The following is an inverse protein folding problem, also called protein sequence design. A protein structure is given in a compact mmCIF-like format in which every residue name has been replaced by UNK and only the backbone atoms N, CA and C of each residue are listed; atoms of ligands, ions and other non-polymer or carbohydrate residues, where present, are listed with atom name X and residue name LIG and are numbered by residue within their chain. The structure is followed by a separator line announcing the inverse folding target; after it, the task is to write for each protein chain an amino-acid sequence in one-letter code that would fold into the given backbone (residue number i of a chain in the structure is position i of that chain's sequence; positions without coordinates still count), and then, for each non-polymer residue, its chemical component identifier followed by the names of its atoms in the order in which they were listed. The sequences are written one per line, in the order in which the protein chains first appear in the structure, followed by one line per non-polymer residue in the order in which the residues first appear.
data_IF_540627846174
#
_entry.id   IF_540627846174
#
_cell.length_a   1.000
_cell.length_b   1.000
_cell.length_c   1.000
_cell.angle_alpha   90.00
_cell.angle_beta   90.00
_cell.angle_gamma   90.00
#
_symmetry.space_group_name_H-M   'P 1'
#
loop_
_entity.id
_entity.type
_entity.pdbx_description
1 polymer ?
#
# COMPACT_ATOMS: atom_id res chain seq x y z
N UNK A 1 6.87 -14.56 -0.28
CA UNK A 1 6.79 -13.42 1.15
C UNK A 1 5.33 -12.86 0.82
N UNK A 2 4.36 -12.42 1.79
CA UNK A 2 3.30 -11.94 2.30
C UNK A 2 3.32 -10.45 2.83
N UNK A 3 2.53 -9.60 2.38
CA UNK A 3 2.24 -8.04 3.15
C UNK A 3 1.22 -7.98 4.18
N UNK A 4 1.08 -7.87 5.45
CA UNK A 4 0.31 -7.02 6.15
C UNK A 4 -0.38 -5.96 6.35
N UNK A 5 -1.07 -5.54 5.61
CA UNK A 5 -1.56 -4.19 5.23
C UNK A 5 -2.37 -3.56 6.83
N UNK A 6 -2.42 -2.84 7.25
CA UNK A 6 -3.41 -2.45 8.62
C UNK A 6 -3.90 -1.19 8.44
N UNK A 7 -4.49 -1.15 8.92
CA UNK A 7 -5.33 0.29 8.48
C UNK A 7 -6.19 0.66 9.81
N UNK A 8 -5.99 1.41 10.69
CA UNK A 8 -7.07 2.07 11.58
C UNK A 8 -6.71 3.77 11.48
N UNK A 9 -8.46 3.26 11.96
CA UNK A 9 -9.09 4.91 12.23
C UNK A 9 -8.86 5.45 13.18
N UNK A 10 -8.52 6.78 13.08
CA UNK A 10 -8.07 7.59 14.40
C UNK A 10 -9.44 8.61 14.93
N UNK A 11 -9.55 8.66 16.43
CA UNK A 11 -10.18 10.25 16.43
C UNK A 11 -9.11 11.18 16.08
N UNK A 12 -10.28 12.29 15.46
CA UNK A 12 -9.68 13.71 15.31
C UNK A 12 -8.98 14.52 16.02
N UNK A 13 -7.58 14.88 15.53
CA UNK A 13 -6.40 15.32 16.50
C UNK A 13 -5.71 14.64 17.06
N UNK A 14 -5.60 13.18 16.95
CA UNK A 14 -5.22 12.51 17.57
C UNK A 14 -3.85 11.97 17.12
N UNK A 15 -3.30 11.90 15.62
CA UNK A 15 -2.29 11.48 14.50
C UNK A 15 -1.15 11.68 15.23
N UNK A 16 -0.88 12.73 15.66
CA UNK A 16 0.69 13.79 16.57
C UNK A 16 1.14 12.49 17.62
N UNK A 17 -0.05 12.32 18.12
CA UNK A 17 0.68 11.73 19.59
C UNK A 17 0.22 9.58 19.26
N UNK A 18 -0.66 9.23 18.17
CA UNK A 18 -0.12 8.07 18.06
C UNK A 18 0.76 7.80 17.07
N UNK A 19 1.43 8.92 16.23
CA UNK A 19 2.65 8.31 15.59
C UNK A 19 3.97 8.39 16.76
N UNK A 20 3.70 9.47 17.54
CA UNK A 20 4.88 9.37 18.82
C UNK A 20 4.94 8.20 19.26
N UNK A 21 4.07 7.51 20.13
CA UNK A 21 4.03 6.03 20.88
C UNK A 21 4.43 5.36 19.93
N UNK A 22 3.63 5.25 18.95
CA UNK A 22 3.87 4.01 18.00
C UNK A 22 5.39 4.07 17.04
N UNK A 23 5.84 5.24 16.83
CA UNK A 23 8.11 5.52 16.98
C UNK A 23 8.71 4.91 17.89
N UNK A 24 8.18 4.99 19.42
CA UNK A 24 8.52 4.57 20.41
C UNK A 24 8.49 3.35 20.79
N UNK A 25 7.36 2.67 20.54
CA UNK A 25 7.02 0.75 20.41
C UNK A 25 7.78 0.80 19.42
N UNK A 26 7.58 1.07 18.13
CA UNK A 26 8.56 0.50 17.07
C UNK A 26 9.86 -0.26 17.13
N UNK A 27 10.84 0.73 18.37
CA UNK A 27 11.98 0.86 18.72
C UNK A 27 12.50 -0.95 18.98
N UNK A 28 11.70 -1.21 19.99
CA UNK A 28 11.45 -2.88 20.49
C UNK A 28 10.98 -3.68 19.28
N UNK A 29 9.41 -3.26 18.41
CA UNK A 29 9.32 -4.00 17.59
C UNK A 29 10.07 -4.64 16.16
N UNK A 30 11.06 -3.74 15.93
CA UNK A 30 11.62 -3.97 14.57
C UNK A 30 12.87 -5.34 15.18
N UNK A 31 13.09 -5.31 16.56
CA UNK A 31 14.26 -6.78 16.75
C UNK A 31 12.92 -8.04 15.87
N UNK A 32 11.74 -8.02 15.98
CA UNK A 32 11.26 -9.04 15.70
C UNK A 32 10.85 -9.26 14.31
N UNK A 33 10.58 -8.16 13.38
CA UNK A 33 10.52 -7.84 12.18
C UNK A 33 10.35 -6.59 11.34
N UNK A 34 10.57 -6.52 10.04
CA UNK A 34 10.90 -5.10 10.31
C UNK A 34 9.36 -4.63 9.34
N UNK A 35 9.44 -3.46 9.88
CA UNK A 35 8.44 -2.71 9.47
C UNK A 35 8.69 -2.13 8.35
N UNK A 36 8.15 -2.44 6.73
CA UNK A 36 8.17 -1.60 5.22
C UNK A 36 7.62 -0.36 5.20
N UNK A 37 6.66 0.06 6.05
CA UNK A 37 5.76 1.63 5.65
C UNK A 37 5.11 1.62 6.66
N UNK A 38 5.37 3.09 7.38
CA UNK A 38 3.98 3.68 7.82
C UNK A 38 3.28 4.84 7.72
N UNK A 39 2.55 5.32 7.00
CA UNK A 39 2.05 6.22 6.80
C UNK A 39 0.42 6.83 7.52
N UNK A 40 0.71 8.21 7.43
CA UNK A 40 -0.98 8.47 7.66
C UNK A 40 -1.59 8.89 6.22
N UNK A 41 -3.16 9.32 6.12
CA UNK A 41 -3.70 9.79 4.88
C UNK A 41 -3.70 11.28 5.10
N UNK A 42 -3.26 11.87 4.09
CA UNK A 42 -3.18 13.66 3.95
C UNK A 42 -4.17 13.74 2.72
N UNK A 43 -4.96 13.17 2.14
CA UNK A 43 -6.25 13.25 1.20
C UNK A 43 -6.79 11.71 1.38
N UNK A 44 -7.81 12.17 1.78
CA UNK A 44 -9.17 10.58 1.13
C UNK A 44 -9.88 11.07 2.77
N UNK A 45 -10.02 9.49 3.20
CA UNK A 45 -10.30 9.35 4.65
C UNK A 45 -9.64 9.92 5.88
N UNK A 46 -9.74 11.33 6.68
CA UNK A 46 -8.92 11.40 7.34
C UNK A 46 -8.41 10.70 8.63
N UNK A 47 -7.49 11.02 9.42
CA UNK A 47 -7.21 10.29 10.45
C UNK A 47 -6.91 9.18 10.32
N UNK A 48 -6.59 8.42 9.63
CA UNK A 48 -5.91 6.88 9.58
C UNK A 48 -4.39 7.17 9.07
N UNK A 49 -4.21 5.54 9.78
CA UNK A 49 -2.69 5.10 9.79
C UNK A 49 -2.90 3.96 8.97
N UNK A 50 -1.42 3.59 8.22
CA UNK A 50 -1.40 2.53 7.59
C UNK A 50 0.06 2.36 7.63
N UNK A 51 -0.02 0.77 8.26
CA UNK A 51 1.46 0.34 8.32
C UNK A 51 1.13 -0.90 7.41
N UNK A 52 2.04 -1.52 6.68
CA UNK A 52 3.05 -2.43 6.36
C UNK A 52 4.01 -3.66 6.75
N UNK A 53 3.45 -4.77 7.24
CA UNK A 53 4.72 -5.42 7.65
C UNK A 53 4.71 -6.64 6.78
N UNK A 54 5.76 -7.45 6.75
CA UNK A 54 6.41 -8.51 5.49
C UNK A 54 6.21 -9.32 6.05
N UNK A 55 6.28 -10.84 5.87
CA UNK A 55 6.56 -12.12 6.46
C UNK A 55 6.67 -13.16 5.17
N UNK A 56 7.28 -14.08 5.62
CA UNK A 56 7.74 -15.17 5.09
C UNK A 56 6.41 -16.03 4.08
N UNK A 57 5.44 -16.11 5.69
CA UNK A 57 3.67 -16.64 5.41
C UNK A 57 3.49 -16.42 6.68
N UNK A 58 2.01 -17.12 6.51
CA UNK A 58 0.94 -16.76 7.95
C UNK A 58 1.20 -17.68 8.82
N UNK A 59 1.91 -18.51 8.79
CA UNK A 59 2.97 -19.27 10.29
C UNK A 59 4.15 -18.56 10.92
N UNK A 60 5.11 -17.44 10.00
CA UNK A 60 6.10 -16.58 10.56
C UNK A 60 5.11 -16.01 11.18
N UNK A 61 4.09 -15.06 10.27
CA UNK A 61 3.48 -14.12 11.20
C UNK A 61 3.00 -14.29 12.16
N UNK A 62 2.72 -15.63 12.65
CA UNK A 62 1.98 -15.70 13.89
C UNK A 62 2.70 -16.03 14.89
N UNK A 63 4.00 -16.43 14.49
CA UNK A 63 4.93 -16.98 15.70
C UNK A 63 5.64 -15.34 16.35
N UNK A 64 6.08 -14.52 15.15
CA UNK A 64 6.50 -12.92 15.34
C UNK A 64 5.98 -12.29 16.31
N UNK A 65 4.21 -12.31 15.66
CA UNK A 65 3.18 -11.17 16.03
C UNK A 65 3.28 -11.64 17.69
N UNK A 66 3.73 -13.22 18.07
CA UNK A 66 3.38 -13.80 19.45
C UNK A 66 4.58 -13.44 20.43
N UNK A 67 5.78 -13.93 19.56
CA UNK A 67 7.00 -13.09 20.51
C UNK A 67 6.85 -11.64 20.74
N UNK A 68 6.53 -11.15 19.71
CA UNK A 68 6.28 -9.36 19.79
C UNK A 68 5.50 -9.23 21.38
N UNK A 69 4.43 -9.66 21.28
CA UNK A 69 3.88 -9.17 22.44
C UNK A 69 4.14 -9.60 23.67
N UNK A 70 4.99 -10.35 24.04
CA UNK A 70 5.77 -10.86 25.13
C UNK A 70 6.40 -9.93 25.84
N UNK A 71 6.76 -8.60 24.35
CA UNK A 71 7.37 -7.49 25.06
C UNK A 71 6.53 -6.50 25.60
N UNK A 72 6.91 -5.89 26.82
CA UNK A 72 6.12 -4.78 27.27
C UNK A 72 5.80 -3.51 27.20
N UNK A 73 6.67 -3.19 25.87
CA UNK A 73 6.47 -2.18 25.19
C UNK A 73 5.75 -2.19 23.76
N UNK A 74 5.24 -3.49 23.24
CA UNK A 74 4.18 -3.56 22.35
C UNK A 74 3.35 -4.57 22.98
N UNK A 75 1.61 -4.18 22.41
CA UNK A 75 1.51 -2.86 21.50
C UNK A 75 1.69 -1.58 21.48
N UNK A 76 1.43 -0.26 21.19
CA UNK A 76 1.82 1.20 21.25
C UNK A 76 0.62 1.22 22.14
N UNK A 77 0.41 2.29 22.79
CA UNK A 77 -0.98 2.37 24.28
C UNK A 77 -1.60 3.39 23.19
N UNK A 78 -2.10 3.32 22.43
CA UNK A 78 -3.06 3.87 21.65
C UNK A 78 -4.83 3.98 21.08
N UNK A 79 -5.00 2.43 22.28
CA UNK A 79 -6.30 2.04 22.41
C UNK A 79 -7.46 3.62 22.34
N UNK A 80 -7.36 4.06 23.12
CA UNK A 80 -8.21 5.51 23.76
C UNK A 80 -8.64 6.23 22.35
N UNK A 81 -7.52 6.37 21.31
CA UNK A 81 -7.28 6.97 20.17
C UNK A 81 -8.06 5.92 18.99
N UNK A 82 -8.31 5.14 19.01
CA UNK A 82 -8.73 4.02 18.22
C UNK A 82 -10.04 4.35 17.78
N UNK A 83 -10.82 4.10 16.29
CA UNK A 83 -12.09 4.15 16.20
C UNK A 83 -12.22 2.48 15.57
N UNK A 84 -11.58 2.73 15.02
CA UNK A 84 -11.80 0.77 14.22
C UNK A 84 -10.44 0.70 13.60
N UNK A 85 -10.19 -0.84 13.49
CA UNK A 85 -8.94 -1.66 12.73
C UNK A 85 -9.23 -2.36 12.12
N UNK A 86 -8.57 -2.34 10.82
CA UNK A 86 -8.45 -3.37 9.93
C UNK A 86 -6.93 -4.13 9.42
N UNK A 87 -6.54 -5.50 9.08
CA UNK A 87 -5.95 -5.95 8.96
C UNK A 87 -6.08 -6.74 7.74
N UNK A 88 -5.27 -6.42 6.39
CA UNK A 88 -5.32 -7.78 5.15
C UNK A 88 -4.34 -8.35 4.71
N UNK A 89 -4.49 -9.14 4.60
CA UNK A 89 -2.95 -10.09 3.76
C UNK A 89 -3.14 -10.00 2.23
N UNK A 90 -1.94 -9.67 1.98
CA UNK A 90 -1.98 -8.98 0.25
C UNK A 90 -0.92 -10.37 -0.20
N UNK A 91 -0.43 -10.21 -1.24
CA UNK A 91 0.47 -11.31 -1.91
C UNK A 91 0.95 -10.22 -3.30
N UNK A 92 2.06 -9.83 -3.25
CA UNK A 92 2.64 -8.86 -4.02
C UNK A 92 2.77 -9.44 -5.86
N UNK A 93 2.11 -9.15 -6.98
CA UNK A 93 2.17 -9.49 -8.37
C UNK A 93 3.61 -10.41 -8.45
N UNK A 94 3.89 -10.50 -9.31
CA UNK A 94 5.02 -10.84 -10.23
C UNK A 94 5.69 -9.48 -10.82
N UNK A 95 5.04 -8.34 -11.13
CA UNK A 95 6.06 -7.39 -11.30
C UNK A 95 5.52 -6.19 -10.43
N UNK A 96 5.58 -6.90 -9.59
CA UNK A 96 5.32 -5.70 -8.15
C UNK A 96 6.66 -5.34 -7.38
N UNK A 97 7.63 -3.87 -7.39
CA UNK A 97 8.50 -4.43 -6.48
C UNK A 97 8.62 -4.56 -5.31
N UNK A 98 9.60 -4.84 -4.82
CA UNK A 98 9.76 -5.52 -3.51
C UNK A 98 10.22 -3.87 -2.60
N UNK A 99 9.12 -3.93 -1.37
CA UNK A 99 9.31 -3.26 -0.77
C UNK A 99 10.62 -3.14 -0.01
N UNK A 100 11.30 -2.07 -0.33
CA UNK A 100 12.94 -2.15 0.58
C UNK A 100 12.65 -0.54 1.40
N UNK A 101 13.52 0.05 2.36
CA UNK A 101 13.45 0.92 3.31
C UNK A 101 14.06 1.80 1.92
N UNK A 102 13.79 2.87 2.27
CA UNK A 102 14.57 4.37 1.29
C UNK A 102 13.52 5.67 1.07
N UNK A 103 14.02 6.42 -0.05
CA UNK A 103 13.36 7.81 -0.24
C UNK A 103 13.09 7.66 -1.45
N UNK A 104 11.55 7.67 -1.99
CA UNK A 104 11.13 7.74 -2.60
C UNK A 104 10.39 9.13 -3.18
N UNK A 105 9.56 9.67 -2.26
CA UNK A 105 9.07 11.01 -2.36
C UNK A 105 8.33 11.10 -1.09
N UNK A 106 7.50 12.17 -0.72
CA UNK A 106 7.22 12.38 0.44
C UNK A 106 5.15 12.12 0.54
N UNK A 107 5.19 12.02 -0.54
CA UNK A 107 3.63 11.44 -1.03
C UNK A 107 3.64 9.62 -2.09
N UNK A 108 2.65 9.58 -1.13
CA UNK A 108 1.74 8.13 -1.94
C UNK A 108 0.84 8.07 -2.20
N UNK A 109 0.60 8.11 -3.42
CA UNK A 109 -0.78 7.29 -3.97
C UNK A 109 -1.36 6.19 -3.49
N UNK A 110 -1.53 5.86 -2.88
CA UNK A 110 -2.60 4.38 -2.38
C UNK A 110 -3.90 4.54 -3.43
N UNK A 111 -4.21 3.23 -4.53
CA UNK A 111 -5.10 3.26 -5.40
C UNK A 111 -5.73 1.84 -4.60
N UNK A 112 -7.01 1.44 -4.83
CA UNK A 112 -7.77 0.01 -4.23
C UNK A 112 -8.31 0.22 -5.01
N UNK A 113 -8.71 -0.73 -6.10
CA UNK A 113 -9.99 -1.40 -7.21
C UNK A 113 -9.94 -2.45 -6.42
N UNK A 114 -11.75 -2.98 -6.13
CA UNK A 114 -12.09 -4.05 -6.34
C UNK A 114 -12.70 -4.47 -7.57
N UNK A 115 -12.17 -5.36 -8.15
CA UNK A 115 -12.23 -6.47 -9.38
C UNK A 115 -13.94 -6.85 -9.12
N UNK A 116 -14.35 -7.16 -10.16
CA UNK A 116 -15.55 -7.60 -10.80
C UNK A 116 -15.05 -9.84 -10.53
N UNK A 117 -16.47 -10.12 -10.18
CA UNK A 117 -15.76 -11.67 -9.83
C UNK A 117 -15.34 -12.95 -11.06
N UNK A 118 -14.80 -13.84 -11.14
CA UNK A 118 -14.47 -14.29 -11.96
C UNK A 118 -13.12 -14.07 -12.42
N UNK A 119 -12.17 -14.13 -13.43
CA UNK A 119 -10.72 -14.63 -13.70
C UNK A 119 -10.61 -13.23 -14.03
N UNK A 120 -10.59 -12.15 -13.33
CA UNK A 120 -9.84 -10.72 -13.34
C UNK A 120 -8.26 -10.62 -13.18
N UNK A 121 -7.77 -11.06 -12.02
CA UNK A 121 -6.36 -11.27 -11.74
C UNK A 121 -5.52 -11.91 -12.89
N UNK A 122 -5.66 -12.68 -13.46
CA UNK A 122 -4.71 -13.08 -14.81
C UNK A 122 -4.73 -12.21 -15.92
N UNK A 123 -5.97 -11.40 -15.91
CA UNK A 123 -6.14 -10.55 -17.14
C UNK A 123 -5.57 -9.09 -16.87
N UNK A 124 -5.06 -8.86 -15.66
CA UNK A 124 -5.19 -7.67 -15.23
C UNK A 124 -3.47 -7.78 -15.19
N UNK A 125 -2.89 -8.76 -14.57
CA UNK A 125 -1.57 -9.25 -14.48
C UNK A 125 -0.97 -9.24 -15.63
N UNK A 126 -1.20 -9.57 -17.05
CA UNK A 126 -1.33 -9.75 -18.31
C UNK A 126 -1.32 -8.31 -19.20
N UNK A 127 -2.14 -7.82 -18.77
CA UNK A 127 -2.46 -6.09 -19.07
C UNK A 127 -0.85 -5.50 -18.33
N UNK A 128 -0.68 -5.32 -16.92
CA UNK A 128 0.35 -4.76 -16.57
C UNK A 128 1.65 -5.31 -16.46
N UNK A 129 2.14 -6.51 -16.89
CA UNK A 129 3.40 -6.68 -17.35
C UNK A 129 3.73 -6.44 -18.66
N UNK A 130 2.91 -6.19 -19.24
CA UNK A 130 3.06 -5.15 -20.82
C UNK A 130 3.44 -4.04 -20.92
N UNK A 131 2.28 -2.98 -20.38
CA UNK A 131 2.10 -1.76 -19.85
C UNK A 131 3.10 -1.17 -18.96
N UNK A 132 3.51 -1.85 -17.71
CA UNK A 132 4.26 -0.99 -16.26
C UNK A 132 6.00 -0.88 -16.87
N UNK A 133 6.66 -1.67 -18.23
CA UNK A 133 7.84 -1.11 -18.36
C UNK A 133 8.09 0.17 -19.29
N UNK A 134 6.74 0.36 -19.70
CA UNK A 134 6.70 2.19 -20.11
C UNK A 134 6.20 3.10 -19.30
N UNK A 135 5.55 2.74 -18.46
CA UNK A 135 4.48 3.20 -16.95
C UNK A 135 6.01 4.17 -16.73
N UNK A 136 6.77 3.26 -16.18
CA UNK A 136 7.66 3.36 -14.85
C UNK A 136 8.90 4.09 -15.43
N UNK A 137 8.92 4.58 -16.59
CA UNK A 137 9.86 5.43 -17.54
C UNK A 137 9.12 7.39 -17.02
N UNK A 138 7.48 7.17 -16.12
CA UNK A 138 7.29 8.72 -15.94
C UNK A 138 7.52 8.66 -14.33
N UNK A 139 7.06 7.63 -13.71
CA UNK A 139 7.36 7.51 -11.88
C UNK A 139 7.72 6.30 -11.73
N UNK A 140 8.31 5.94 -10.48
CA UNK A 140 8.37 4.24 -10.48
C UNK A 140 7.07 4.38 -9.51
N UNK A 141 6.84 2.83 -9.69
CA UNK A 141 5.74 1.91 -8.78
C UNK A 141 6.78 1.59 -7.51
N UNK A 142 6.60 1.96 -6.31
CA UNK A 142 6.30 1.53 -5.30
C UNK A 142 5.74 -0.24 -4.84
N UNK A 143 4.36 -0.38 -5.34
CA UNK A 143 4.01 -1.98 -4.85
C UNK A 143 2.61 -2.34 -5.72
N UNK A 144 2.20 -3.36 -5.92
CA UNK A 144 1.52 -3.80 -6.57
C UNK A 144 1.09 -4.90 -6.01
N UNK A 145 -0.47 -5.16 -5.27
CA UNK A 145 -0.69 -6.61 -4.42
C UNK A 145 -2.08 -7.01 -4.70
N UNK A 146 -2.58 -7.72 -4.70
CA UNK A 146 -3.99 -8.27 -4.29
C UNK A 146 -3.90 -8.87 -2.94
N UNK A 147 -5.24 -8.89 -2.78
CA UNK A 147 -5.69 -9.31 -1.48
C UNK A 147 -5.71 -10.63 -1.59
N UNK A 148 -5.43 -11.47 -0.54
CA UNK A 148 -5.72 -13.04 -0.27
C UNK A 148 -6.64 -13.25 0.80
N UNK A 149 -6.49 -12.26 2.15
CA UNK A 149 -7.39 -12.43 3.67
C UNK A 149 -7.88 -11.13 3.73
N UNK A 150 -9.07 -10.86 4.06
CA UNK A 150 -9.71 -9.46 4.18
C UNK A 150 -10.50 -9.17 3.47
N UNK A 151 -10.71 -8.01 2.57
CA UNK A 151 -12.06 -7.42 1.46
C UNK A 151 -10.92 -8.07 0.33
N UNK A 152 -12.17 -8.74 -0.40
CA UNK A 152 -12.03 -10.17 -1.85
C UNK A 152 -11.85 -9.33 -2.80
N UNK A 153 -10.91 -9.66 -3.83
CA UNK A 153 -11.04 -9.29 -5.38
C UNK A 153 -10.58 -7.94 -5.32
N UNK A 154 -9.82 -7.81 -4.57
CA UNK A 154 -9.18 -5.98 -4.26
C UNK A 154 -7.81 -6.52 -4.98
N UNK A 155 -7.52 -4.87 -5.47
CA UNK A 155 -6.16 -4.84 -6.44
C UNK A 155 -5.72 -3.35 -5.82
N UNK A 156 -4.41 -3.34 -5.18
CA UNK A 156 -3.50 -2.26 -4.72
C UNK A 156 -2.77 -1.87 -5.02
N UNK A 157 -2.38 -1.10 -5.68
CA UNK A 157 -1.08 -0.32 -5.88
C UNK A 157 -0.63 1.15 -5.35
N UNK A 158 0.52 1.38 -5.49
CA UNK A 158 1.04 2.60 -4.60
C UNK A 158 1.80 3.17 -5.79
N UNK A 159 1.94 4.70 -5.76
CA UNK A 159 2.99 5.46 -6.37
C UNK A 159 3.48 6.60 -5.89
N UNK A 160 4.90 6.51 -5.65
CA UNK A 160 5.62 7.86 -4.95
C UNK A 160 5.42 9.18 -6.02
N UNK A 161 5.55 10.38 -5.25
CA UNK A 161 5.46 11.70 -5.64
C UNK A 161 6.05 12.42 -5.40
N UNK A 162 6.47 13.39 -5.67
CA UNK A 162 7.39 14.24 -4.66
C UNK A 162 6.52 15.80 -4.77
N UNK A 163 5.29 15.52 -5.37
CA UNK A 163 4.03 16.62 -5.38
C UNK A 163 2.73 16.02 -5.64
N UNK A 164 1.61 16.44 -5.49
CA UNK A 164 0.06 16.70 -6.52
C UNK A 164 0.36 16.84 -7.16
N UNK A 165 1.38 18.15 -8.14
CA UNK A 165 0.72 18.36 -9.48
C UNK A 165 2.00 17.93 -10.57
N UNK A 166 3.46 17.09 -9.29
CA UNK A 166 4.23 15.99 -10.31
C UNK A 166 3.05 14.81 -10.58
N UNK A 167 2.23 14.48 -9.63
CA UNK A 167 1.54 13.47 -10.13
C UNK A 167 0.28 13.85 -11.22
N UNK A 168 -0.15 14.91 -11.09
CA UNK A 168 -0.96 15.13 -12.19
C UNK A 168 -0.25 14.72 -13.94
N UNK A 169 0.90 15.38 -13.96
CA UNK A 169 1.82 15.83 -14.63
C UNK A 169 2.12 14.88 -15.24
N UNK A 170 2.55 13.88 -14.57
CA UNK A 170 3.13 12.47 -14.67
C UNK A 170 1.90 11.49 -15.39
N UNK A 171 0.93 11.77 -15.26
CA UNK A 171 -0.45 10.97 -15.29
C UNK A 171 -0.71 11.41 -16.79
N UNK A 172 -0.93 12.85 -16.93
CA UNK A 172 -1.16 13.16 -18.23
C UNK A 172 -0.16 13.13 -19.36
N UNK A 173 1.06 12.81 -19.40
CA UNK A 173 2.25 12.49 -19.66
C UNK A 173 2.03 11.12 -20.14
N UNK A 174 1.87 10.29 -18.82
CA UNK A 174 1.45 8.94 -19.74
C UNK A 174 0.56 8.30 -20.47
N UNK A 175 -0.25 9.22 -20.20
CA UNK A 175 -1.96 9.01 -20.94
C UNK A 175 -1.65 9.46 -22.37
N UNK A 176 -1.00 11.35 -22.66
CA UNK A 176 -0.82 11.70 -23.98
C UNK A 176 0.31 10.70 -24.77
N UNK A 177 1.46 9.92 -24.04
CA UNK A 177 2.28 8.72 -24.79
C UNK A 177 1.30 7.54 -24.96
N UNK A 178 0.13 7.56 -24.86
CA UNK A 178 -0.45 5.98 -25.14
C UNK A 178 -0.41 4.93 -24.35
N UNK A 179 0.57 5.17 -23.46
CA UNK A 179 1.27 3.94 -22.54
C UNK A 179 0.57 3.65 -20.99
N UNK A 180 -0.43 4.40 -20.56
CA UNK A 180 -1.54 4.81 -19.78
C UNK A 180 -2.52 5.39 -19.72
N UNK A 181 -3.47 4.21 -19.11
CA UNK A 181 -4.12 3.58 -18.40
C UNK A 181 -4.20 1.91 -19.14
N UNK A 182 -4.15 0.87 -18.36
CA UNK A 182 -4.15 0.01 -18.88
C UNK A 182 -5.45 -0.82 -19.73
N UNK A 183 -6.21 0.55 -19.74
CA UNK A 183 -8.06 0.23 -20.70
C UNK A 183 -7.17 0.54 -22.08
N UNK A 184 -6.50 1.76 -21.80
CA UNK A 184 -5.66 2.39 -23.27
C UNK A 184 -4.88 0.71 -24.14
N UNK A 185 -3.84 -0.05 -23.27
CA UNK A 185 -3.14 -1.01 -23.29
C UNK A 185 -4.58 -2.04 -24.04
N UNK A 186 -5.19 -2.55 -23.42
CA UNK A 186 -5.99 -3.22 -23.76
C UNK A 186 -6.56 -3.52 -25.59
N UNK A 187 -7.03 -1.95 -25.44
CA UNK A 187 -7.46 -1.97 -26.99
C UNK A 187 -6.05 -2.21 -28.15
N UNK A 188 -5.03 -1.33 -27.68
CA UNK A 188 -3.97 -1.46 -28.41
C UNK A 188 -3.24 -2.98 -28.59
N UNK A 189 -3.39 -3.39 -27.37
CA UNK A 189 -2.78 -4.86 -27.99
C UNK A 189 -3.34 -6.02 -28.25
N UNK A 190 -4.90 -5.91 -28.20
CA UNK A 190 -6.14 -6.61 -28.30
C UNK A 190 -5.84 -7.43 -27.47
N UNK A 191 -5.64 -7.45 -26.15
CA UNK A 191 -5.99 -8.02 -24.66
C UNK A 191 -7.02 -8.22 -23.84
N UNK A 192 -7.16 -8.51 -23.43
CA UNK A 192 -8.88 -8.62 -22.84
C UNK A 192 -8.63 -7.77 -21.31
N UNK A 193 -9.30 -6.88 -21.23
CA UNK A 193 -9.34 -6.20 -20.17
C UNK A 193 -9.97 -6.28 -18.78
N UNK A 194 -9.88 -6.39 -17.89
CA UNK A 194 -10.43 -6.60 -16.63
C UNK A 194 -11.20 -5.54 -16.52
N UNK A 195 -12.61 -6.17 -15.61
CA UNK A 195 -13.44 -5.17 -14.72
C UNK A 195 -13.00 -4.71 -13.58
N UNK A 196 -13.55 -3.05 -13.28
CA UNK A 196 -13.34 -2.90 -12.24
C UNK A 196 -14.50 -2.29 -11.66
N UNK A 197 -15.02 -2.78 -10.64
CA UNK A 197 -16.45 -2.11 -9.86
C UNK A 197 -16.42 -1.00 -8.86
N UNK A 198 -15.39 -0.70 -8.63
CA UNK A 198 -15.00 0.15 -7.33
C UNK A 198 -13.78 0.71 -7.05
N UNK A 199 -13.51 1.54 -7.38
CA UNK A 199 -12.04 2.63 -7.35
C UNK A 199 -11.65 3.46 -6.50
N UNK A 200 -11.05 3.39 -5.14
CA UNK A 200 -10.87 4.41 -3.97
C UNK A 200 -9.19 4.83 -4.44
N UNK A 201 -9.00 5.90 -4.03
CA UNK A 201 -7.37 6.59 -3.79
C UNK A 201 -7.63 7.58 -3.05
N UNK A 202 -5.83 7.15 -2.01
CA UNK A 202 -5.82 8.13 -1.21
C UNK A 202 -4.40 8.69 -1.84
N UNK A 203 -3.77 9.68 -0.39
CA UNK A 203 -2.42 10.44 -0.76
C UNK A 203 -2.03 10.32 0.80
N UNK A 204 -0.88 9.50 0.73
CA UNK A 204 -0.48 9.02 1.97
C UNK A 204 0.94 10.00 2.34
N UNK A 205 1.42 10.21 3.42
CA UNK A 205 2.40 10.85 3.91
C UNK A 205 3.14 9.84 4.71
N UNK A 206 4.45 9.89 4.90
CA UNK A 206 5.41 8.86 5.48
C UNK A 206 5.48 9.91 6.99
N UNK A 207 5.21 9.08 8.14
CA UNK A 207 5.30 9.00 9.69
C UNK A 207 7.46 9.20 9.28
N UNK A 208 7.70 10.04 10.71
CA UNK A 208 8.79 10.08 10.72
C UNK A 208 9.99 8.90 10.64
N UNK A 209 9.30 7.90 11.62
CA UNK A 209 9.91 6.51 11.79
C UNK A 209 9.92 5.88 10.58
N UNK A 210 9.02 6.30 9.65
CA UNK A 210 8.84 4.79 8.62
C UNK A 210 9.85 4.71 7.92
N UNK A 211 10.39 3.54 7.58
CA UNK A 211 11.53 2.84 6.64
C UNK A 211 11.30 3.36 5.29
N UNK A 212 10.08 3.68 4.96
CA UNK A 212 9.91 4.36 3.40
C UNK A 212 9.59 5.46 3.32
N UNK A 213 10.47 6.51 3.20
CA UNK A 213 10.21 7.74 2.97
C UNK A 213 9.46 8.65 1.65
#
# INVERSE_FOLDING_TARGET
MIYEVRTYDLKPHSLPEVEKRFGEAYENRKKHSPLFAFWHTEIGPLNQIIHVWGYKDLAERSAIRAAALKDSTWPPKIAEFLVSQRAEIMIPFSFSPELKPGKMGPYYEMRVYTLANGAQLPKLQALWDKGLPDRVKFSPLCAAWHSELGALNQFIHIWPYKSVDERNEVRDKAKAAGVWPPSLLSKKLGLPGYDIIKQENKILMPSAFSPLQ
#
